data_IF_731010391366
#
_entry.id   IF_731010391366
#
_cell.length_a   1.000
_cell.length_b   1.000
_cell.length_c   1.000
_cell.angle_alpha   90.00
_cell.angle_beta   90.00
_cell.angle_gamma   90.00
#
_symmetry.space_group_name_H-M   'P 1'
#
loop_
_entity.id
_entity.type
_entity.pdbx_description
1 polymer ?
#
# COMPACT_ATOMS: atom_id res chain seq x y z
N UNK A 1 40.75 51.45 12.09
CA UNK A 1 40.87 50.53 10.92
C UNK A 1 40.06 49.52 10.59
N UNK A 2 39.01 49.46 10.01
CA UNK A 2 37.57 48.38 10.09
C UNK A 2 37.54 47.24 9.88
N UNK A 3 37.80 46.51 10.83
CA UNK A 3 37.91 44.74 10.15
C UNK A 3 36.79 44.42 9.14
N UNK A 4 36.81 44.05 8.07
CA UNK A 4 35.95 43.64 6.81
C UNK A 4 35.46 41.79 7.87
N UNK A 5 34.37 41.86 7.91
CA UNK A 5 33.51 40.78 8.12
C UNK A 5 33.44 40.27 6.86
N UNK A 6 33.94 39.09 7.03
CA UNK A 6 33.99 38.13 5.59
C UNK A 6 32.37 37.69 5.38
N UNK A 7 32.01 37.78 4.42
CA UNK A 7 30.57 37.26 3.78
C UNK A 7 30.91 35.99 3.29
N UNK A 8 31.11 34.77 4.19
CA UNK A 8 31.90 33.41 4.29
C UNK A 8 31.03 32.46 4.77
N UNK A 9 29.00 32.98 4.77
CA UNK A 9 28.48 31.68 5.36
C UNK A 9 27.64 31.38 4.16
N UNK A 10 27.69 32.32 3.09
CA UNK A 10 27.00 31.95 1.74
C UNK A 10 27.14 30.29 1.26
N UNK A 11 28.12 29.04 1.02
CA UNK A 11 28.27 28.30 0.47
C UNK A 11 28.09 26.95 1.49
N UNK A 12 27.49 26.66 2.11
CA UNK A 12 26.98 25.45 2.34
C UNK A 12 25.40 25.51 1.48
N UNK A 13 25.80 25.07 0.37
CA UNK A 13 24.97 24.65 -0.60
C UNK A 13 24.44 23.09 -0.09
N UNK A 14 23.76 22.85 0.67
CA UNK A 14 23.36 21.71 1.25
C UNK A 14 22.88 20.59 0.18
N UNK A 15 23.73 19.66 0.03
CA UNK A 15 23.95 18.35 -1.17
C UNK A 15 22.64 17.98 -1.34
N UNK A 16 21.77 18.31 -2.01
CA UNK A 16 20.49 17.60 -2.62
C UNK A 16 20.32 16.24 -2.27
N UNK A 17 19.63 15.36 -1.38
CA UNK A 17 20.16 13.69 -1.41
C UNK A 17 19.58 13.28 -2.59
N UNK A 18 20.21 12.82 -3.39
CA UNK A 18 20.30 11.87 -4.25
C UNK A 18 18.93 11.05 -4.84
N UNK A 19 17.67 11.68 -5.18
CA UNK A 19 16.29 10.56 -5.27
C UNK A 19 16.44 9.31 -5.48
N UNK A 20 16.15 8.45 -4.77
CA UNK A 20 16.32 7.06 -5.09
C UNK A 20 15.51 6.40 -6.22
N UNK A 21 15.48 6.83 -7.58
CA UNK A 21 14.81 7.02 -8.71
C UNK A 21 15.14 5.00 -9.29
N UNK A 22 16.16 4.90 -8.91
CA UNK A 22 16.75 3.21 -8.98
C UNK A 22 16.07 2.51 -8.67
N UNK A 23 15.43 2.41 -7.21
CA UNK A 23 14.71 1.91 -6.21
C UNK A 23 13.30 1.67 -6.94
N UNK A 24 12.72 2.77 -7.30
CA UNK A 24 11.42 3.18 -7.49
C UNK A 24 11.11 1.82 -8.67
N UNK A 25 12.11 2.82 -10.13
CA UNK A 25 12.17 2.00 -11.38
C UNK A 25 12.58 0.45 -11.35
N UNK A 26 12.89 0.18 -10.13
CA UNK A 26 12.99 -1.73 -9.99
C UNK A 26 11.82 -2.34 -9.48
N UNK A 27 11.22 -1.27 -8.71
CA UNK A 27 9.63 -2.42 -8.23
C UNK A 27 8.83 -1.61 -8.65
N UNK A 28 8.36 -0.73 -9.83
CA UNK A 28 7.53 -0.89 -10.86
C UNK A 28 7.82 -1.50 -11.60
N UNK A 29 9.18 -2.19 -12.42
CA UNK A 29 9.27 -3.33 -13.49
C UNK A 29 8.89 -4.38 -12.76
N UNK A 30 8.67 -4.96 -11.40
CA UNK A 30 8.46 -6.07 -10.65
C UNK A 30 6.81 -5.91 -10.86
N UNK A 31 6.30 -4.92 -10.27
CA UNK A 31 4.97 -4.42 -10.08
C UNK A 31 4.14 -5.21 -11.47
N UNK A 32 4.76 -4.31 -12.87
CA UNK A 32 4.31 -4.67 -14.29
C UNK A 32 4.91 -6.08 -14.28
N UNK A 33 5.37 -6.50 -13.80
CA UNK A 33 5.34 -8.16 -14.37
C UNK A 33 4.50 -8.58 -13.04
N UNK A 34 4.08 -8.57 -12.39
CA UNK A 34 2.88 -9.41 -11.38
C UNK A 34 1.60 -8.83 -11.83
N UNK A 35 1.81 -7.75 -12.41
CA UNK A 35 0.07 -7.43 -12.81
C UNK A 35 0.62 -7.67 -14.30
N UNK A 36 1.00 -8.27 -15.46
CA UNK A 36 0.83 -8.79 -16.40
C UNK A 36 1.10 -10.03 -16.19
N UNK A 37 1.26 -10.83 -15.00
CA UNK A 37 1.03 -12.45 -14.70
C UNK A 37 -0.37 -13.01 -14.26
N UNK A 38 -1.14 -11.63 -13.62
CA UNK A 38 -2.22 -11.93 -13.38
C UNK A 38 -3.05 -11.84 -14.80
N UNK A 39 -2.86 -11.08 -15.23
CA UNK A 39 -3.61 -11.18 -16.75
C UNK A 39 -3.52 -12.16 -17.46
N UNK A 40 -2.44 -13.05 -17.48
CA UNK A 40 -2.37 -14.52 -17.68
C UNK A 40 -3.33 -15.17 -17.14
N UNK A 41 -3.27 -15.28 -15.91
CA UNK A 41 -4.24 -16.18 -14.91
C UNK A 41 -5.94 -15.80 -15.76
N UNK A 42 -5.94 -14.25 -15.95
CA UNK A 42 -7.18 -14.04 -15.68
C UNK A 42 -7.81 -14.49 -17.40
N UNK A 43 -6.85 -14.51 -18.27
CA UNK A 43 -7.03 -14.99 -19.74
C UNK A 43 -7.00 -16.53 -19.98
N UNK A 44 -6.44 -17.18 -19.15
CA UNK A 44 -5.97 -18.24 -19.21
C UNK A 44 -6.79 -19.52 -18.63
N UNK A 45 -7.05 -19.32 -17.38
CA UNK A 45 -7.45 -19.82 -16.14
C UNK A 45 -9.36 -19.50 -16.10
N UNK A 46 -10.17 -20.48 -15.72
CA UNK A 46 -11.53 -20.04 -15.82
C UNK A 46 -11.84 -19.91 -14.45
N UNK A 47 -13.28 -19.03 -14.50
CA UNK A 47 -13.60 -18.11 -13.37
C UNK A 47 -13.77 -19.45 -12.20
N UNK A 48 -13.22 -19.80 -11.31
CA UNK A 48 -13.28 -20.48 -10.58
C UNK A 48 -12.56 -19.93 -8.55
N UNK A 49 -12.87 -20.92 -8.08
CA UNK A 49 -12.09 -20.49 -6.38
C UNK A 49 -10.60 -20.41 -6.31
N UNK A 50 -9.87 -21.36 -7.18
CA UNK A 50 -8.39 -21.73 -7.72
C UNK A 50 -8.20 -20.24 -8.12
N UNK A 51 -8.48 -19.37 -9.05
CA UNK A 51 -8.38 -18.33 -9.92
C UNK A 51 -8.88 -17.01 -8.89
N UNK A 52 -9.73 -17.23 -7.75
CA UNK A 52 -9.46 -16.39 -7.35
C UNK A 52 -8.59 -16.44 -6.46
N UNK A 53 -8.17 -17.11 -5.47
CA UNK A 53 -6.97 -17.58 -4.31
C UNK A 53 -5.78 -16.77 -5.06
N UNK A 54 -5.50 -17.00 -6.14
CA UNK A 54 -4.46 -16.67 -7.29
C UNK A 54 -4.08 -15.20 -6.78
N UNK A 55 -5.37 -14.03 -7.30
CA UNK A 55 -5.45 -12.99 -7.66
C UNK A 55 -5.27 -12.24 -6.54
N UNK A 56 -5.94 -13.15 -5.33
CA UNK A 56 -5.62 -12.39 -4.06
C UNK A 56 -4.43 -12.09 -3.44
N UNK A 57 -3.55 -13.50 -3.73
CA UNK A 57 -2.53 -13.71 -2.82
C UNK A 57 -1.40 -12.46 -3.97
N UNK A 58 -1.69 -12.72 -5.61
CA UNK A 58 -0.78 -11.91 -6.00
C UNK A 58 -0.72 -10.37 -5.67
N UNK A 59 -2.35 -9.51 -5.62
CA UNK A 59 -2.40 -8.63 -5.12
C UNK A 59 -2.37 -8.06 -3.75
N UNK A 60 -1.64 -9.07 -2.77
CA UNK A 60 -1.37 -8.97 -1.77
C UNK A 60 0.26 -8.64 -1.80
N UNK A 61 0.45 -9.41 -2.70
CA UNK A 61 2.24 -9.36 -3.13
C UNK A 61 2.35 -7.93 -3.59
N UNK A 62 1.45 -7.54 -4.36
CA UNK A 62 1.45 -6.43 -5.21
C UNK A 62 1.52 -5.09 -3.99
N UNK A 63 0.19 -4.98 -3.28
CA UNK A 63 0.21 -4.44 -2.02
C UNK A 63 1.93 -4.44 -1.31
N UNK A 64 1.95 -5.02 -0.77
CA UNK A 64 3.29 -5.44 -0.13
C UNK A 64 4.91 -4.15 -1.06
N UNK A 65 4.75 -4.32 -2.00
CA UNK A 65 5.55 -3.52 -2.66
C UNK A 65 5.67 -2.43 -3.10
N UNK A 66 4.34 -2.29 -3.17
CA UNK A 66 4.21 -0.75 -3.25
C UNK A 66 4.32 0.13 -1.50
N UNK A 67 3.88 -0.65 -0.84
CA UNK A 67 3.43 0.03 0.72
C UNK A 67 5.58 0.07 0.96
N UNK A 68 5.94 -0.51 0.16
CA UNK A 68 7.73 -1.21 1.13
C UNK A 68 8.40 0.27 -0.17
N UNK A 69 8.03 0.31 -1.21
CA UNK A 69 9.17 1.59 -1.90
C UNK A 69 8.57 2.79 -2.40
N UNK A 70 7.05 2.53 -2.46
CA UNK A 70 6.33 4.05 -3.36
C UNK A 70 6.30 4.94 -2.00
N UNK A 71 5.86 4.53 -0.64
CA UNK A 71 5.56 5.02 0.03
C UNK A 71 6.76 5.42 1.12
N UNK A 72 8.10 5.01 0.41
CA UNK A 72 9.48 5.77 1.46
C UNK A 72 9.42 5.07 2.47
N UNK A 73 8.54 3.68 3.06
CA UNK A 73 8.56 2.98 4.47
C UNK A 73 9.74 2.35 4.89
N UNK A 74 11.12 2.25 4.05
CA UNK A 74 11.89 1.47 4.52
C UNK A 74 12.81 2.35 5.18
N UNK A 75 13.04 3.77 5.51
CA UNK A 75 14.04 4.48 6.36
C UNK A 75 13.74 5.37 7.16
N UNK A 76 12.85 6.05 6.99
CA UNK A 76 12.66 7.68 7.42
C UNK A 76 11.07 7.60 8.28
N UNK A 77 9.80 6.69 7.78
CA UNK A 77 8.54 7.18 7.67
C UNK A 77 7.85 6.39 8.62
N UNK A 78 7.81 6.15 10.07
CA UNK A 78 7.33 5.25 10.84
C UNK A 78 5.39 6.28 11.12
N UNK A 79 5.88 7.56 11.02
CA UNK A 79 4.18 8.49 10.64
C UNK A 79 3.64 7.76 9.87
N UNK A 80 3.93 7.79 8.40
CA UNK A 80 3.15 6.91 7.27
C UNK A 80 2.42 5.72 7.51
N UNK A 81 3.39 5.07 7.85
CA UNK A 81 2.82 3.10 8.63
C UNK A 81 1.61 3.76 9.02
N UNK A 82 1.69 4.47 10.35
CA UNK A 82 0.18 5.08 10.95
C UNK A 82 -0.67 5.39 10.11
N UNK A 83 -0.42 5.97 9.17
CA UNK A 83 -1.57 6.91 7.78
C UNK A 83 -2.40 6.05 7.69
N UNK A 84 -1.41 4.59 6.61
CA UNK A 84 -1.89 3.48 6.37
C UNK A 84 -2.58 2.37 6.81
N UNK A 85 -2.20 1.71 8.32
CA UNK A 85 -2.88 0.94 9.15
C UNK A 85 -3.79 1.24 9.55
N UNK A 86 -3.99 2.86 10.48
CA UNK A 86 -5.35 3.34 10.94
C UNK A 86 -6.60 3.34 9.71
N UNK A 87 -6.29 3.97 8.75
CA UNK A 87 -7.73 4.02 8.27
C UNK A 87 -7.51 2.26 7.44
N UNK A 88 -6.79 1.09 7.33
CA UNK A 88 -7.11 -0.17 6.90
C UNK A 88 -7.36 -0.93 7.88
N UNK A 89 -6.93 -0.54 9.38
CA UNK A 89 -7.56 -1.00 10.54
C UNK A 89 -9.26 -1.19 11.06
N UNK A 90 -9.60 0.45 10.22
CA UNK A 90 -11.29 0.93 10.93
C UNK A 90 -11.70 0.14 9.61
N UNK A 91 -11.43 -0.02 8.21
CA UNK A 91 -11.94 -0.54 7.56
C UNK A 91 -12.55 -1.91 7.72
N UNK A 92 -11.32 -2.58 7.76
CA UNK A 92 -11.47 -4.34 8.37
C UNK A 92 -12.77 -4.51 9.55
N UNK A 93 -12.59 -3.54 10.56
CA UNK A 93 -13.16 -3.66 12.01
C UNK A 93 -14.85 -3.03 11.13
N UNK A 94 -14.89 -2.47 10.56
CA UNK A 94 -16.38 -1.86 9.73
C UNK A 94 -17.02 -2.81 9.30
N UNK A 95 -16.16 -3.98 8.39
CA UNK A 95 -16.41 -4.62 7.59
C UNK A 95 -16.74 -6.15 8.60
N UNK A 96 -16.42 -6.33 9.36
CA UNK A 96 -16.24 -7.26 10.44
C UNK A 96 -17.98 -7.10 11.28
N UNK A 97 -17.86 -5.66 11.51
CA UNK A 97 -19.62 -4.95 12.08
C UNK A 97 -20.61 -5.07 11.39
N UNK A 98 -20.66 -4.97 9.61
CA UNK A 98 -21.70 -5.07 8.84
C UNK A 98 -21.73 -6.48 9.07
N UNK A 99 -20.84 -7.31 8.67
CA UNK A 99 -21.46 -8.60 9.02
C UNK A 99 -22.16 -9.70 9.46
N UNK A 100 -21.41 -8.77 10.86
CA UNK A 100 -22.30 -9.28 11.86
C UNK A 100 -23.72 -8.88 11.95
N UNK A 101 -23.67 -7.48 12.44
CA UNK A 101 -24.81 -7.18 12.25
C UNK A 101 -25.69 -7.52 11.04
N UNK A 102 -25.25 -7.41 10.17
CA UNK A 102 -26.06 -7.91 9.01
C UNK A 102 -26.58 -9.09 9.05
N UNK A 103 -26.13 -10.58 9.92
CA UNK A 103 -26.29 -11.85 10.15
C UNK A 103 -27.26 -11.96 11.22
N UNK A 104 -27.02 -11.08 12.15
CA UNK A 104 -28.07 -10.73 13.16
C UNK A 104 -29.77 -10.45 13.03
N UNK A 105 -29.47 -9.32 11.80
CA UNK A 105 -30.86 -8.86 11.39
C UNK A 105 -31.36 -9.90 10.39
N UNK A 106 -30.48 -10.96 9.86
CA UNK A 106 -30.76 -11.62 8.40
C UNK A 106 -31.38 -13.30 9.75
N UNK A 107 -31.02 -13.07 10.99
CA UNK A 107 -31.61 -14.29 11.41
C UNK A 107 -33.07 -13.54 12.23
N UNK A 108 -32.97 -12.76 12.67
CA UNK A 108 -33.86 -12.15 13.39
C UNK A 108 -35.27 -11.92 12.70
N UNK A 109 -34.79 -11.64 11.33
CA UNK A 109 -36.05 -11.27 10.31
C UNK A 109 -36.59 -13.04 10.05
N UNK A 110 -35.73 -13.79 9.87
CA UNK A 110 -36.23 -15.63 9.42
C UNK A 110 -37.34 -15.80 10.51
N UNK A 111 -36.44 -15.85 11.84
CA UNK A 111 -37.25 -15.70 12.61
C UNK A 111 -38.70 -15.38 13.22
N UNK A 112 -38.87 -14.12 12.74
CA UNK A 112 -40.09 -13.40 13.20
C UNK A 112 -40.99 -13.90 11.75
N UNK A 113 -40.60 -14.61 10.87
CA UNK A 113 -41.69 -15.14 9.86
C UNK A 113 -41.63 -16.65 9.74
N UNK A 114 -41.19 -17.46 11.04
CA UNK A 114 -41.05 -18.63 11.16
C UNK A 114 -42.26 -19.36 12.43
#
# INVERSE_FOLDING_TARGET
>A
MAHHTTDSDLHHQGEIPKAQTKAIWKTFGILVGLTALEFVFAFFMEAGTARNAIFIILTLFKAFYIVAEFMHLKHETKGLIWSIIIPLALLIWLMVALLSEGSYYFESITNYFN
#
